data_IF_526533396939
#
_entry.id   IF_526533396939
#
_cell.length_a   1.000
_cell.length_b   1.000
_cell.length_c   1.000
_cell.angle_alpha   90.00
_cell.angle_beta   90.00
_cell.angle_gamma   90.00
#
_symmetry.space_group_name_H-M   'P 1'
#
loop_
_entity.id
_entity.type
_entity.pdbx_description
1 polymer ?
#
# COMPACT_ATOMS: atom_id res chain seq x y z
N UNK A 1 6.62 -25.27 -17.98
CA UNK A 1 6.47 -25.47 -16.41
C UNK A 1 8.32 -24.85 -15.55
N UNK A 2 8.03 -24.10 -14.57
CA UNK A 2 9.10 -23.85 -13.91
C UNK A 2 9.98 -22.47 -14.12
N UNK A 3 8.36 -21.20 -13.19
CA UNK A 3 9.08 -20.25 -12.38
C UNK A 3 8.20 -19.90 -11.31
N UNK A 4 8.78 -20.69 -10.08
CA UNK A 4 8.47 -20.90 -8.84
C UNK A 4 9.24 -20.46 -7.78
N UNK A 5 10.40 -20.40 -7.46
CA UNK A 5 11.61 -20.18 -6.82
C UNK A 5 12.36 -19.23 -7.23
N UNK A 6 11.81 -17.68 -7.50
CA UNK A 6 12.54 -16.56 -7.11
C UNK A 6 12.83 -16.06 -5.50
N UNK A 7 13.16 -16.76 -4.79
CA UNK A 7 13.70 -16.34 -3.59
C UNK A 7 14.12 -14.50 -3.93
N UNK A 8 13.23 -13.78 -3.60
CA UNK A 8 13.10 -12.30 -3.99
C UNK A 8 13.42 -11.93 -2.48
N UNK A 9 14.33 -12.06 -1.77
CA UNK A 9 14.31 -11.09 -0.39
C UNK A 9 13.44 -10.31 0.20
N UNK A 10 12.35 -10.05 0.61
CA UNK A 10 11.28 -8.93 0.57
C UNK A 10 12.49 -7.70 1.49
N UNK A 11 12.18 -7.93 2.75
CA UNK A 11 12.85 -6.88 3.35
C UNK A 11 14.15 -7.37 4.59
N UNK A 12 15.01 -6.52 4.73
CA UNK A 12 15.77 -6.77 6.24
C UNK A 12 16.50 -8.50 6.30
N UNK A 13 16.90 -9.29 5.12
CA UNK A 13 17.30 -10.57 5.59
C UNK A 13 16.54 -11.54 5.80
N UNK A 14 14.91 -11.36 5.15
CA UNK A 14 13.89 -12.38 6.05
C UNK A 14 14.01 -12.87 4.21
N UNK A 15 14.81 -14.12 4.06
CA UNK A 15 14.91 -14.71 2.90
C UNK A 15 13.92 -16.17 3.30
N UNK A 16 12.55 -16.62 2.16
CA UNK A 16 11.79 -17.75 2.32
C UNK A 16 11.57 -18.06 3.60
N UNK A 17 11.02 -17.56 4.73
CA UNK A 17 10.04 -17.66 5.57
C UNK A 17 8.59 -17.24 6.08
N UNK A 18 8.08 -17.23 4.50
CA UNK A 18 6.98 -16.29 4.06
C UNK A 18 5.75 -16.94 4.67
N UNK A 19 6.30 -17.96 4.60
CA UNK A 19 5.11 -19.24 5.24
C UNK A 19 5.18 -19.21 7.00
N UNK A 20 6.30 -19.72 7.38
CA UNK A 20 6.52 -18.87 9.42
C UNK A 20 6.10 -17.60 9.91
N UNK A 21 6.12 -16.65 8.66
CA UNK A 21 6.29 -15.39 9.31
C UNK A 21 4.43 -15.00 8.77
N UNK A 22 4.21 -15.88 7.74
CA UNK A 22 2.69 -15.66 7.56
C UNK A 22 1.95 -16.29 8.68
N UNK A 23 2.53 -17.19 9.48
CA UNK A 23 1.67 -18.02 10.24
C UNK A 23 1.67 -18.10 11.82
N UNK A 24 3.35 -17.54 12.14
CA UNK A 24 3.37 -16.75 13.46
C UNK A 24 2.47 -16.62 14.16
N UNK A 25 2.38 -16.71 15.37
CA UNK A 25 1.25 -16.40 16.52
C UNK A 25 0.96 -14.65 16.46
N UNK A 26 1.31 -14.39 15.97
CA UNK A 26 1.43 -12.41 15.36
C UNK A 26 1.09 -12.45 14.52
N UNK A 27 0.32 -12.94 13.59
CA UNK A 27 1.00 -12.93 11.85
C UNK A 27 0.73 -11.44 11.66
N UNK A 28 1.85 -11.15 10.97
CA UNK A 28 1.95 -9.89 10.37
C UNK A 28 0.87 -9.57 9.72
N UNK A 29 0.35 -10.66 8.65
CA UNK A 29 -1.09 -10.42 7.71
C UNK A 29 -2.18 -10.03 8.64
N UNK A 30 -2.59 -10.93 9.52
CA UNK A 30 -3.76 -10.30 10.86
C UNK A 30 -3.28 -8.48 10.83
N UNK A 31 -2.09 -8.53 10.96
CA UNK A 31 -2.11 -7.17 11.91
C UNK A 31 -1.72 -6.67 9.93
N UNK A 32 -1.86 -6.57 9.37
CA UNK A 32 -2.15 -5.51 7.75
C UNK A 32 -3.45 -5.60 7.73
N UNK A 33 -3.69 -6.58 7.83
CA UNK A 33 -5.78 -6.98 7.20
C UNK A 33 -6.04 -6.25 8.45
N UNK A 34 -6.14 -5.54 9.31
CA UNK A 34 -6.48 -5.34 10.24
C UNK A 34 -6.35 -3.62 10.15
N UNK A 35 -4.58 -3.61 10.12
CA UNK A 35 -4.64 -1.48 9.96
C UNK A 35 -5.43 -1.23 9.08
N UNK A 36 -5.22 -2.27 7.68
CA UNK A 36 -5.59 -1.58 6.11
C UNK A 36 -7.08 -1.22 6.62
N UNK A 37 -8.05 -2.32 7.13
CA UNK A 37 -9.21 -2.02 7.78
C UNK A 37 -8.99 -0.51 8.11
N UNK A 38 -8.74 -0.29 9.78
CA UNK A 38 -8.52 0.67 10.46
C UNK A 38 -8.38 1.91 9.58
N UNK A 39 -7.17 1.99 8.80
CA UNK A 39 -6.76 3.33 7.91
C UNK A 39 -8.20 3.51 6.66
N UNK A 40 -8.49 2.53 6.19
CA UNK A 40 -9.61 2.81 5.64
C UNK A 40 -10.64 3.39 6.10
N UNK A 41 -11.30 3.59 7.27
CA UNK A 41 -11.34 3.97 8.31
C UNK A 41 -10.91 5.62 8.65
N UNK A 42 -10.40 5.56 9.70
CA UNK A 42 -9.84 6.46 9.96
C UNK A 42 -9.20 7.72 9.20
N UNK A 43 -8.23 7.23 8.27
CA UNK A 43 -7.84 8.77 7.26
C UNK A 43 -8.70 9.70 6.62
N UNK A 44 -9.48 9.19 6.02
CA UNK A 44 -10.52 10.06 5.69
C UNK A 44 -11.04 10.88 6.49
N UNK A 45 -11.40 10.79 8.06
CA UNK A 45 -11.69 11.61 9.27
C UNK A 45 -11.08 12.15 9.26
N UNK A 46 -9.41 12.01 9.72
CA UNK A 46 -8.36 12.50 9.81
C UNK A 46 -8.07 14.21 8.70
N UNK A 47 -8.32 13.74 7.31
CA UNK A 47 -7.74 14.34 6.57
C UNK A 47 -9.47 15.26 6.42
N UNK A 48 -10.47 15.41 6.66
CA UNK A 48 -11.13 15.88 6.58
C UNK A 48 -11.58 17.07 7.93
N UNK A 49 -10.70 17.16 9.13
CA UNK A 49 -10.29 18.33 9.47
C UNK A 49 -10.23 19.79 9.55
N UNK A 50 -10.40 20.72 9.78
CA UNK A 50 -9.36 22.00 9.16
C UNK A 50 -8.39 22.00 9.00
N UNK A 51 -7.25 21.82 9.88
CA UNK A 51 -6.17 21.42 10.18
C UNK A 51 -5.15 20.94 8.29
N UNK A 52 -6.38 20.41 7.91
CA UNK A 52 -5.66 19.70 6.53
C UNK A 52 -6.12 20.50 5.32
N UNK A 53 -7.22 21.46 5.96
CA UNK A 53 -8.24 21.62 4.65
C UNK A 53 -7.13 22.36 3.26
N UNK A 54 -5.66 22.53 3.80
CA UNK A 54 -5.02 23.18 3.08
C UNK A 54 -4.28 22.19 2.00
N UNK A 55 -4.81 20.83 2.22
CA UNK A 55 -4.18 19.75 1.35
C UNK A 55 -5.20 19.25 0.30
N UNK A 56 -4.70 19.00 -1.14
CA UNK A 56 -5.58 18.37 -1.81
C UNK A 56 -5.43 16.63 -1.54
N UNK A 57 -6.52 15.91 -1.02
CA UNK A 57 -5.94 14.63 -0.73
C UNK A 57 -6.47 13.79 -2.15
N UNK A 58 -5.74 13.04 -2.78
CA UNK A 58 -6.34 12.40 -3.58
C UNK A 58 -6.14 10.87 -2.81
N UNK A 59 -7.36 9.96 -3.10
CA UNK A 59 -7.41 8.68 -2.69
C UNK A 59 -7.81 7.93 -3.73
N UNK A 60 -6.84 6.89 -4.40
CA UNK A 60 -6.58 5.71 -5.24
C UNK A 60 -7.42 3.94 -4.15
N UNK A 61 -7.95 3.53 -5.26
CA UNK A 61 -8.69 2.40 -4.12
C UNK A 61 -7.69 0.83 -4.75
N UNK A 62 -6.81 1.32 -6.13
CA UNK A 62 -6.15 -0.05 -6.46
C UNK A 62 -4.52 0.97 -7.01
N UNK A 63 -3.55 0.28 -7.03
CA UNK A 63 -1.83 0.61 -7.64
C UNK A 63 -2.52 1.47 -9.06
N UNK A 64 -3.02 0.56 -10.00
CA UNK A 64 -3.10 1.26 -11.48
C UNK A 64 -4.38 2.62 -11.50
N UNK A 65 -4.99 2.90 -10.26
CA UNK A 65 -5.80 4.08 -10.37
C UNK A 65 -5.13 5.09 -10.49
N UNK A 66 -3.92 4.68 -9.41
CA UNK A 66 -2.74 5.80 -9.19
C UNK A 66 -1.49 6.30 -10.42
N UNK A 67 -1.30 4.89 -10.78
CA UNK A 67 -0.62 4.90 -12.22
C UNK A 67 -1.08 4.96 -12.99
N UNK A 68 -2.22 4.99 -13.59
CA UNK A 68 -3.11 6.45 -14.58
C UNK A 68 -3.08 7.22 -14.56
N UNK A 69 -3.51 7.96 -12.82
CA UNK A 69 -3.25 9.46 -12.55
C UNK A 69 -1.68 10.00 -12.91
N UNK A 70 -0.80 9.02 -12.80
CA UNK A 70 0.39 9.45 -12.67
C UNK A 70 0.91 10.02 -14.01
N UNK A 71 0.46 9.06 -15.04
CA UNK A 71 0.65 8.95 -16.30
C UNK A 71 -0.09 10.12 -16.82
N UNK A 72 -1.31 10.41 -16.18
CA UNK A 72 -1.98 11.82 -16.92
C UNK A 72 -0.92 12.81 -16.84
N UNK A 73 -0.38 12.88 -15.49
CA UNK A 73 0.04 13.90 -15.52
C UNK A 73 1.53 14.33 -16.37
N UNK A 74 1.97 13.53 -16.88
CA UNK A 74 3.52 13.22 -17.79
C UNK A 74 2.84 13.55 -18.82
N UNK A 75 1.49 14.18 -19.30
CA UNK A 75 0.84 14.18 -20.58
C UNK A 75 0.74 15.89 -20.55
N UNK A 76 0.63 16.28 -19.50
CA UNK A 76 0.34 17.70 -19.44
C UNK A 76 1.66 18.14 -18.65
N UNK A 77 2.80 18.41 -19.56
CA UNK A 77 3.83 18.71 -19.74
C UNK A 77 3.71 20.29 -20.29
N UNK A 78 3.71 21.35 -19.39
CA UNK A 78 3.61 22.65 -19.60
C UNK A 78 4.21 23.19 -20.54
N UNK A 79 3.47 24.27 -21.09
CA UNK A 79 3.36 25.35 -22.39
C UNK A 79 4.05 26.70 -21.47
#
# INVERSE_FOLDING_TARGET
MSRYFNRTELWNGNREDLKGVLFAKDSLFVWAFRTHWSRRKSLPIAFSQPEYAHLEVLRFRSPHAADRWLKSLSRVSVK
#
